data_IF_460065124827
#
_entry.id   IF_460065124827
#
_cell.length_a   1.000
_cell.length_b   1.000
_cell.length_c   1.000
_cell.angle_alpha   90.00
_cell.angle_beta   90.00
_cell.angle_gamma   90.00
#
_symmetry.space_group_name_H-M   'P 1'
#
loop_
_entity.id
_entity.type
_entity.pdbx_description
1 polymer ?
#
# COMPACT_ATOMS: atom_id res chain seq x y z
N UNK A 1 3.61 0.39 -0.11
CA UNK A 1 2.64 1.26 0.51
C UNK A 1 1.38 0.55 1.25
N UNK A 2 1.68 -0.84 0.50
CA UNK A 2 0.63 -2.06 1.40
C UNK A 2 1.07 -2.50 2.52
N UNK A 3 2.61 -2.33 2.50
CA UNK A 3 3.78 -2.78 3.73
C UNK A 3 3.95 -1.91 5.00
N UNK A 4 3.56 -0.48 4.84
CA UNK A 4 3.53 0.75 5.80
C UNK A 4 3.03 0.09 7.75
N UNK A 5 3.94 0.54 8.57
CA UNK A 5 3.67 0.62 9.97
C UNK A 5 2.26 0.47 10.09
N UNK A 6 1.55 1.78 9.66
CA UNK A 6 0.32 2.24 9.68
C UNK A 6 -0.46 1.48 8.93
N UNK A 7 -0.36 0.51 7.91
CA UNK A 7 -1.30 0.49 6.86
C UNK A 7 -2.70 -0.54 7.60
N UNK A 8 -2.55 -0.99 8.96
CA UNK A 8 -4.02 -1.33 9.46
C UNK A 8 -4.98 -0.59 9.86
N UNK A 9 -4.88 0.55 9.66
CA UNK A 9 -5.34 1.65 10.15
C UNK A 9 -5.94 2.23 8.97
N UNK A 10 -5.90 1.69 7.28
CA UNK A 10 -6.20 1.57 6.19
C UNK A 10 -6.88 0.70 5.13
N UNK A 11 -6.03 -0.41 5.38
CA UNK A 11 -6.53 -1.76 4.72
C UNK A 11 -6.83 -2.94 5.89
N UNK A 12 -7.41 -3.65 5.65
CA UNK A 12 -7.60 -4.92 6.15
C UNK A 12 -6.73 -6.31 5.00
N UNK A 13 -6.14 -7.10 5.93
CA UNK A 13 -5.53 -8.36 5.01
C UNK A 13 -5.70 -9.66 5.11
N UNK A 14 -7.00 -10.04 3.93
CA UNK A 14 -7.07 -11.60 4.36
C UNK A 14 -6.57 -12.55 3.49
N UNK A 15 -5.95 -13.37 4.38
CA UNK A 15 -5.16 -14.33 3.77
C UNK A 15 -5.55 -15.70 3.15
N UNK A 16 -7.13 -15.54 4.12
CA UNK A 16 -8.09 -16.65 3.26
C UNK A 16 -7.84 -17.49 2.09
N UNK A 17 -7.65 -17.12 1.27
CA UNK A 17 -7.52 -17.70 -0.04
C UNK A 17 -6.22 -16.98 -0.74
N UNK A 18 -5.15 -16.92 0.36
CA UNK A 18 -3.70 -16.66 -0.37
C UNK A 18 -3.04 -17.51 -0.46
N UNK A 19 -2.64 -17.99 -1.44
CA UNK A 19 -1.28 -19.20 -0.75
C UNK A 19 -0.10 -19.00 -0.33
N UNK A 20 -0.02 -20.43 0.71
CA UNK A 20 0.78 -20.09 2.23
C UNK A 20 1.96 -19.98 1.59
N UNK A 21 2.77 -19.86 0.71
CA UNK A 21 3.61 -19.18 -0.22
C UNK A 21 3.63 -17.91 -0.19
N UNK A 22 2.81 -16.70 -0.72
CA UNK A 22 2.36 -15.53 -0.92
C UNK A 22 2.46 -14.74 0.50
N UNK A 23 2.01 -15.79 1.70
CA UNK A 23 1.25 -15.16 2.74
C UNK A 23 2.41 -13.56 3.30
N UNK A 24 3.61 -13.95 3.24
CA UNK A 24 4.80 -12.97 3.96
C UNK A 24 4.92 -11.74 3.38
N UNK A 25 4.70 -11.78 1.52
CA UNK A 25 4.57 -10.57 0.81
C UNK A 25 3.30 -9.79 1.47
N UNK A 26 2.22 -10.41 1.97
CA UNK A 26 1.55 -9.45 2.23
C UNK A 26 1.67 -8.91 3.98
N UNK A 27 2.79 -9.11 4.27
CA UNK A 27 3.41 -8.49 6.01
C UNK A 27 3.54 -7.32 5.68
N UNK A 28 3.59 -6.52 6.75
CA UNK A 28 3.71 -5.34 6.97
C UNK A 28 5.16 -4.52 8.01
N UNK A 29 5.97 -4.15 7.17
CA UNK A 29 7.19 -3.46 8.03
C UNK A 29 6.83 -3.36 9.40
N UNK A 30 8.48 -2.85 9.82
CA UNK A 30 8.27 -2.42 11.11
C UNK A 30 7.99 -0.83 11.10
N UNK A 31 7.71 -0.17 12.54
CA UNK A 31 7.55 1.24 12.20
C UNK A 31 9.07 1.98 12.53
N UNK A 32 10.19 1.36 12.99
CA UNK A 32 11.39 1.36 12.93
C UNK A 32 12.27 0.95 11.23
N UNK A 33 11.29 0.91 10.36
CA UNK A 33 11.85 0.24 9.47
C UNK A 33 11.47 1.56 7.86
N UNK A 34 9.89 2.28 8.60
CA UNK A 34 9.31 2.36 7.26
C UNK A 34 9.11 4.40 7.94
N UNK A 35 9.05 4.98 6.95
CA UNK A 35 9.12 6.79 7.43
C UNK A 35 8.15 7.04 6.56
N UNK A 36 6.84 7.48 7.07
CA UNK A 36 5.57 8.12 6.55
C UNK A 36 5.30 9.32 6.31
N UNK A 37 6.32 10.20 5.34
CA UNK A 37 6.53 11.42 4.86
C UNK A 37 4.83 11.85 4.52
N UNK A 38 4.15 11.16 4.06
CA UNK A 38 2.55 11.91 3.65
C UNK A 38 1.42 10.62 3.79
N UNK A 39 0.57 10.74 3.64
CA UNK A 39 -0.59 10.03 4.18
C UNK A 39 -0.66 8.73 3.54
N UNK A 40 -1.38 8.14 3.94
CA UNK A 40 -1.76 6.50 3.29
C UNK A 40 -2.19 7.08 1.49
N UNK A 41 -1.74 6.89 0.68
CA UNK A 41 -2.39 6.35 -0.34
C UNK A 41 -2.64 5.29 -1.24
N UNK A 42 -3.93 5.05 -1.21
CA UNK A 42 -4.66 3.60 -1.97
C UNK A 42 -4.33 3.78 -3.50
N UNK A 43 -3.60 4.99 -4.36
CA UNK A 43 -3.79 5.20 -5.64
C UNK A 43 -2.49 5.38 -5.57
N UNK A 44 -1.28 4.34 -4.52
CA UNK A 44 -0.53 4.68 -4.96
C UNK A 44 0.68 3.76 -6.12
N UNK A 45 1.28 4.07 -7.29
CA UNK A 45 2.04 3.19 -7.67
C UNK A 45 2.73 1.95 -7.01
N UNK A 46 2.82 1.95 -5.55
CA UNK A 46 3.61 1.38 -4.62
C UNK A 46 2.33 0.91 -3.89
N UNK A 47 1.06 0.35 -4.04
CA UNK A 47 0.14 -0.02 -4.11
C UNK A 47 -0.39 -1.69 -4.72
N UNK A 48 -0.15 -2.56 -4.03
CA UNK A 48 -0.69 -3.63 -4.56
C UNK A 48 -2.39 -3.63 -4.98
N UNK A 49 -2.80 -4.39 -6.03
CA UNK A 49 -4.13 -4.31 -6.39
C UNK A 49 -5.02 -5.26 -5.02
N UNK A 50 -6.01 -4.95 -4.77
CA UNK A 50 -7.05 -5.36 -3.92
C UNK A 50 -7.08 -6.86 -4.01
N UNK A 51 -6.97 -7.59 -5.23
CA UNK A 51 -6.86 -9.19 -5.62
C UNK A 51 -5.10 -9.62 -5.22
N UNK A 52 -4.20 -9.01 -5.02
CA UNK A 52 -3.07 -9.52 -5.53
C UNK A 52 -2.94 -10.88 -4.83
N UNK A 53 -2.63 -11.88 -5.16
CA UNK A 53 -1.77 -13.50 -4.95
C UNK A 53 -3.59 -14.04 -4.28
N UNK A 54 -4.79 -13.29 -4.33
CA UNK A 54 -5.86 -13.86 -3.79
C UNK A 54 -6.82 -14.94 -4.93
N UNK A 55 -6.88 -16.15 -4.73
CA UNK A 55 -7.29 -17.27 -5.65
C UNK A 55 -8.80 -16.69 -5.61
N UNK A 56 -9.46 -15.90 -4.79
CA UNK A 56 -11.09 -15.67 -4.59
C UNK A 56 -11.03 -14.69 -3.73
N UNK A 57 -12.17 -13.42 -4.03
CA UNK A 57 -12.19 -12.22 -3.37
C UNK A 57 -10.82 -11.55 -3.16
N UNK A 58 -10.82 -10.84 -1.99
CA UNK A 58 -9.80 -10.04 -2.23
C UNK A 58 -8.84 -9.86 -0.74
N UNK A 59 -7.45 -9.90 -0.94
CA UNK A 59 -6.30 -10.09 0.00
C UNK A 59 -6.20 -8.73 0.60
N UNK A 60 -6.24 -7.54 -0.07
CA UNK A 60 -6.16 -6.03 0.52
C UNK A 60 -7.57 -5.30 0.48
N UNK A 61 -8.17 -5.49 1.77
CA UNK A 61 -9.17 -4.37 1.83
C UNK A 61 -9.52 -2.89 2.36
N UNK A 62 -9.63 -2.33 1.71
CA UNK A 62 -10.06 -0.84 2.43
C UNK A 62 -11.03 -1.10 2.89
N UNK A 63 -10.67 -0.34 4.31
CA UNK A 63 -11.79 0.22 5.43
C UNK A 63 -12.52 0.74 4.82
N UNK A 64 -12.33 1.98 3.88
CA UNK A 64 -13.25 2.80 3.24
C UNK A 64 -13.52 2.24 1.48
N UNK A 65 -15.07 1.58 1.51
CA UNK A 65 -15.14 0.93 0.74
C UNK A 65 -15.10 1.45 -1.34
N UNK A 66 -15.32 2.73 -0.66
CA UNK A 66 -14.82 3.41 -2.53
C UNK A 66 -13.71 3.51 -3.11
N UNK A 67 -12.38 3.15 -2.10
CA UNK A 67 -11.27 3.00 -2.76
C UNK A 67 -11.12 1.32 -3.28
N UNK A 68 -11.35 1.04 -3.07
CA UNK A 68 -10.99 -0.67 -3.77
C UNK A 68 -10.60 -0.68 -5.27
N UNK A 69 -10.94 0.05 -5.80
CA UNK A 69 -10.85 0.14 -7.25
C UNK A 69 -9.77 0.80 -7.77
N UNK A 70 -8.76 1.93 -6.58
CA UNK A 70 -8.05 3.00 -6.40
C UNK A 70 -6.71 1.73 -6.18
N UNK A 71 -7.05 0.78 -5.31
CA UNK A 71 -5.57 0.09 -5.23
C UNK A 71 -5.08 -0.35 -6.48
N UNK A 72 -3.50 -0.57 -6.35
CA UNK A 72 -2.94 -1.04 -7.83
C UNK A 72 -3.05 -0.35 -9.17
N UNK A 73 -2.56 1.12 -8.86
CA UNK A 73 -2.61 1.77 -9.85
C UNK A 73 -0.89 2.08 -10.59
N UNK A 74 -1.46 2.00 -11.89
CA UNK A 74 0.64 1.68 -12.88
C UNK A 74 1.04 3.04 -12.92
N UNK A 75 0.34 4.01 -12.27
CA UNK A 75 0.91 5.47 -12.80
C UNK A 75 1.23 5.99 -11.15
N UNK A 76 2.46 6.79 -11.13
CA UNK A 76 2.67 7.57 -10.08
C UNK A 76 2.49 8.42 -9.65
N UNK A 77 1.47 8.46 -7.91
CA UNK A 77 0.47 9.20 -7.76
C UNK A 77 1.43 10.43 -7.32
N UNK A 78 0.77 11.82 -6.99
CA UNK A 78 1.18 13.12 -6.44
C UNK A 78 2.20 12.67 -5.40
N UNK A 79 1.83 11.78 -4.52
CA UNK A 79 2.16 11.65 -2.55
C UNK A 79 3.61 10.76 -3.35
N UNK A 80 3.50 9.85 -4.51
CA UNK A 80 4.63 8.89 -4.48
C UNK A 80 5.80 9.67 -4.72
N UNK A 81 5.45 10.91 -5.80
CA UNK A 81 6.53 12.23 -6.09
C UNK A 81 6.75 12.86 -5.06
N UNK A 82 5.54 13.05 -3.94
CA UNK A 82 6.23 14.40 -2.82
C UNK A 82 6.97 13.38 -2.02
N UNK A 83 7.21 12.09 -1.83
CA UNK A 83 7.77 11.18 -0.21
C UNK A 83 9.00 11.52 -1.02
N UNK A 84 9.07 11.28 -2.43
CA UNK A 84 10.86 11.20 -2.84
C UNK A 84 11.53 12.63 -2.94
N UNK A 85 10.96 13.47 -3.03
CA UNK A 85 11.31 14.78 -2.71
C UNK A 85 11.46 15.34 -2.14
N UNK A 86 10.66 15.17 -0.60
CA UNK A 86 10.82 15.01 0.54
C UNK A 86 12.48 14.74 1.42
N UNK A 87 12.17 13.01 0.97
CA UNK A 87 13.46 12.09 1.40
C UNK A 87 14.76 12.62 0.30
N UNK A 88 14.82 13.09 -0.81
CA UNK A 88 16.15 13.20 -0.98
C UNK A 88 15.89 15.04 -1.11
N UNK A 89 15.30 15.41 -0.53
CA UNK A 89 15.24 17.05 -0.28
C UNK A 89 15.46 18.27 -1.64
N UNK A 90 14.82 17.43 -2.51
CA UNK A 90 14.71 17.94 -3.85
C UNK A 90 13.57 19.09 -3.56
N UNK A 91 13.88 20.53 -3.99
CA UNK A 91 12.95 21.57 -3.90
C UNK A 91 12.98 22.37 -4.98
N UNK A 92 11.72 22.89 -5.19
CA UNK A 92 11.64 24.22 -6.80
C UNK A 92 12.90 24.90 -6.12
N UNK A 93 13.72 25.31 -6.52
CA UNK A 93 14.71 26.90 -6.46
C UNK A 93 14.33 27.64 -7.45
#
# INVERSE_FOLDING_TARGET
>A
MHTRFDRDSYITVDTTNVPANRVAELGKAGDLVTENYTPYDYGSVMHYRATTFASKGYSLKPKIGRFRETEGSLFTSFYDTMMLNIYYKCHCT
#
